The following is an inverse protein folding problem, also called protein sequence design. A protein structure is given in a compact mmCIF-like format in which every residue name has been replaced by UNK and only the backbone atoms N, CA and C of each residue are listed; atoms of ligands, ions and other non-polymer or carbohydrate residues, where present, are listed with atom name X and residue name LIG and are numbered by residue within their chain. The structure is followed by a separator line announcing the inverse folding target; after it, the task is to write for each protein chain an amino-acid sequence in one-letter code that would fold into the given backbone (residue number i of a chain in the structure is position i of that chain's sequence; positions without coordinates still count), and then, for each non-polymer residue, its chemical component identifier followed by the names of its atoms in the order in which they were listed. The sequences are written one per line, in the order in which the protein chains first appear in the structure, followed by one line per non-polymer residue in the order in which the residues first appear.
data_IF_364666953719
#
_entry.id   IF_364666953719
#
_cell.length_a   1.000
_cell.length_b   1.000
_cell.length_c   1.000
_cell.angle_alpha   90.00
_cell.angle_beta   90.00
_cell.angle_gamma   90.00
#
_symmetry.space_group_name_H-M   'P 1'
#
loop_
_entity.id
_entity.type
_entity.pdbx_description
1 polymer ?
#
# COMPACT_ATOMS: atom_id res chain seq x y z
N UNK A 1 3.69 19.91 12.51
CA UNK A 1 5.17 19.22 13.40
C UNK A 1 4.48 17.74 13.87
N UNK A 2 5.04 16.99 13.25
CA UNK A 2 4.06 15.37 13.50
C UNK A 2 5.00 15.08 14.54
N UNK A 3 4.66 14.65 16.43
CA UNK A 3 5.01 14.79 17.58
C UNK A 3 5.90 13.64 17.32
N UNK A 4 7.25 13.59 18.13
CA UNK A 4 8.52 12.42 18.35
C UNK A 4 8.11 11.65 19.37
N UNK A 5 6.91 11.97 19.89
CA UNK A 5 5.83 10.64 20.63
C UNK A 5 4.64 10.14 20.24
N UNK A 6 4.42 10.65 18.37
CA UNK A 6 3.63 9.85 18.16
C UNK A 6 4.07 8.39 17.54
N UNK A 7 2.80 7.14 17.91
CA UNK A 7 3.53 5.96 18.12
C UNK A 7 3.80 5.32 16.59
N UNK A 8 4.65 4.15 16.61
CA UNK A 8 4.84 3.50 14.86
C UNK A 8 3.49 3.28 14.15
N UNK A 9 2.16 2.78 15.35
CA UNK A 9 1.23 2.49 14.44
C UNK A 9 0.06 3.63 13.87
N UNK A 10 0.69 4.64 14.80
CA UNK A 10 -0.16 6.23 14.05
C UNK A 10 0.30 6.32 13.12
N UNK A 11 1.91 6.54 13.21
CA UNK A 11 2.90 6.56 11.74
C UNK A 11 1.96 6.20 10.35
N UNK A 12 1.80 4.68 10.73
CA UNK A 12 1.85 4.00 9.81
C UNK A 12 0.26 4.20 9.37
N UNK A 13 -0.51 4.59 10.04
CA UNK A 13 -2.36 4.83 9.49
C UNK A 13 -1.90 6.06 9.12
N UNK A 14 -1.35 7.43 9.78
CA UNK A 14 -1.49 8.30 8.67
C UNK A 14 -0.53 8.06 7.50
N UNK A 15 0.51 7.35 7.49
CA UNK A 15 1.14 6.89 5.81
C UNK A 15 -0.31 6.12 4.98
N UNK A 16 -0.77 5.46 5.41
CA UNK A 16 -1.59 4.38 4.61
C UNK A 16 -2.39 5.36 4.40
N UNK A 17 -3.42 6.67 4.87
CA UNK A 17 -4.08 7.56 4.34
C UNK A 17 -3.51 8.65 3.23
N UNK A 18 -2.57 8.90 3.76
CA UNK A 18 -1.01 10.04 2.66
C UNK A 18 -0.94 9.15 1.36
N UNK A 19 -0.92 7.43 1.60
CA UNK A 19 -0.89 6.85 0.03
C UNK A 19 -1.88 6.99 -0.68
N UNK A 20 -2.83 7.10 -0.22
CA UNK A 20 -4.54 6.60 -0.49
C UNK A 20 -4.69 8.36 -1.11
N UNK A 21 -4.61 8.94 -0.54
CA UNK A 21 -4.77 10.23 -1.19
C UNK A 21 -4.00 10.54 -2.03
N UNK A 22 -2.95 10.27 -2.25
CA UNK A 22 -1.46 10.50 -3.53
C UNK A 22 -1.97 9.68 -4.44
N UNK A 23 -2.53 8.31 -4.60
CA UNK A 23 -2.99 7.49 -5.57
C UNK A 23 -3.89 8.38 -5.95
N UNK A 24 -5.44 8.77 -5.57
CA UNK A 24 -6.65 8.96 -5.28
C UNK A 24 -6.41 10.42 -6.47
N UNK A 25 -5.35 10.94 -6.56
CA UNK A 25 -4.96 12.27 -7.14
C UNK A 25 -4.28 12.08 -8.33
N UNK A 26 -3.73 10.33 -8.97
CA UNK A 26 -3.79 10.50 -9.91
C UNK A 26 -4.66 9.18 -10.44
N UNK A 27 -5.58 9.86 -10.26
CA UNK A 27 -7.26 9.11 -10.55
C UNK A 27 -7.40 7.63 -10.29
N UNK A 28 -7.05 7.18 -9.48
CA UNK A 28 -7.05 5.69 -8.99
C UNK A 28 -8.47 5.89 -8.07
N UNK A 29 -9.21 4.47 -8.27
CA UNK A 29 -10.32 4.40 -6.78
C UNK A 29 -9.74 3.46 -5.92
N UNK A 30 -10.25 4.26 -4.46
CA UNK A 30 -10.24 3.12 -3.89
C UNK A 30 -10.79 2.13 -3.29
N UNK A 31 -10.96 1.20 -3.55
CA UNK A 31 -11.32 -0.04 -3.58
C UNK A 31 -12.16 -0.90 -1.50
N UNK A 32 -10.50 -0.88 -1.03
CA UNK A 32 -10.53 -0.50 -0.03
C UNK A 32 -9.46 -0.71 0.60
N UNK A 33 -9.27 -1.02 2.10
CA UNK A 33 -8.01 0.23 3.39
C UNK A 33 -8.14 -0.80 4.62
N UNK A 34 -6.84 -1.14 5.07
CA UNK A 34 -6.95 -2.20 5.62
C UNK A 34 -7.36 -3.42 6.01
N UNK A 35 -7.80 -4.48 4.47
CA UNK A 35 -8.35 -5.34 4.46
C UNK A 35 -7.43 -6.87 5.25
N UNK A 36 -8.04 -7.62 6.35
CA UNK A 36 -6.96 -8.02 6.90
C UNK A 36 -7.70 -9.90 6.61
N UNK A 37 -7.10 -11.09 6.77
CA UNK A 37 -6.86 -12.21 6.70
C UNK A 37 -5.97 -12.68 7.51
N UNK A 38 -6.38 -14.38 7.45
CA UNK A 38 -5.33 -15.25 8.12
C UNK A 38 -4.19 -15.45 7.32
N UNK A 39 -3.91 -14.43 6.29
CA UNK A 39 -2.83 -14.46 5.37
C UNK A 39 -1.91 -13.59 5.70
N UNK A 40 -2.43 -12.11 6.88
CA UNK A 40 -1.91 -10.84 7.04
C UNK A 40 -2.83 -9.82 6.39
N UNK A 41 -2.13 -8.85 6.23
CA UNK A 41 -3.29 -7.74 5.69
C UNK A 41 -2.78 -6.55 4.67
N UNK A 42 -3.88 -6.60 3.39
CA UNK A 42 -3.81 -5.54 2.42
C UNK A 42 -4.10 -4.12 2.89
N UNK A 43 -2.48 -3.24 2.52
CA UNK A 43 -2.94 -1.51 3.19
C UNK A 43 -4.18 -1.08 2.33
N UNK A 44 -3.84 -1.43 1.31
CA UNK A 44 -4.85 -0.53 0.13
C UNK A 44 -5.85 -1.63 -1.28
N UNK A 45 -5.89 -1.36 -1.64
CA UNK A 45 -6.46 -1.83 -2.76
C UNK A 45 -7.14 -1.11 -3.79
N UNK A 46 -6.63 -1.16 -5.09
CA UNK A 46 -7.10 0.54 -6.01
C UNK A 46 -7.22 -0.24 -7.30
N UNK A 47 -8.01 0.48 -7.65
CA UNK A 47 -8.22 0.07 -9.17
C UNK A 47 -7.43 1.45 -10.02
N UNK A 48 -6.75 1.34 -10.75
CA UNK A 48 -6.13 2.47 -11.54
C UNK A 48 -7.34 3.06 -12.88
N UNK A 49 -6.93 4.36 -13.73
CA UNK A 49 -7.85 4.30 -14.45
C UNK A 49 -7.50 3.61 -15.74
N UNK A 50 -6.71 2.74 -16.08
CA UNK A 50 -6.31 1.90 -17.02
C UNK A 50 -6.95 0.30 -16.68
N UNK A 51 -8.05 0.36 -15.47
CA UNK A 51 -8.55 -0.95 -14.98
C UNK A 51 -7.73 -1.67 -14.91
N UNK A 52 -6.09 -1.54 -13.97
CA UNK A 52 -5.38 -2.50 -13.02
C UNK A 52 -5.84 -2.37 -11.55
N UNK A 53 -6.25 -3.38 -11.37
CA UNK A 53 -6.23 -3.73 -9.84
C UNK A 53 -5.21 -3.79 -9.04
N UNK A 54 -4.94 -3.05 -8.11
CA UNK A 54 -3.29 -2.88 -7.61
C UNK A 54 -3.71 -3.01 -5.96
N UNK A 55 -2.81 -3.94 -5.16
CA UNK A 55 -2.96 -4.18 -3.99
C UNK A 55 -1.51 -3.53 -3.76
N UNK A 56 -1.51 -2.79 -2.94
CA UNK A 56 -0.65 -1.85 -2.08
C UNK A 56 -0.18 -2.29 -1.05
N UNK A 57 0.92 -2.05 -0.60
CA UNK A 57 1.80 -2.00 0.65
C UNK A 57 2.42 -0.69 1.02
N UNK A 58 1.77 -0.46 2.14
CA UNK A 58 2.68 0.92 2.58
C UNK A 58 3.45 0.72 3.66
N UNK A 59 5.05 1.34 3.37
CA UNK A 59 5.85 1.61 4.18
C UNK A 59 6.06 3.07 5.12
N UNK A 60 5.53 3.94 5.57
CA UNK A 60 5.91 4.58 6.46
C UNK A 60 7.24 4.49 7.54
N UNK A 61 8.12 5.83 7.13
CA UNK A 61 9.45 5.64 8.37
C UNK A 61 9.67 7.11 8.50
N UNK A 62 10.44 7.53 9.65
CA UNK A 62 10.56 8.98 10.45
C UNK A 62 12.45 8.88 9.50
N UNK A 63 13.16 7.99 9.54
CA UNK A 63 14.84 8.65 9.39
C UNK A 63 15.54 8.66 7.90
N UNK A 64 16.63 9.29 8.30
CA UNK A 64 17.18 9.57 6.23
C UNK A 64 18.28 8.20 6.18
N UNK A 65 18.51 7.57 7.23
CA UNK A 65 19.52 6.42 7.18
C UNK A 65 18.68 5.72 6.22
N UNK A 66 19.77 5.54 4.80
CA UNK A 66 18.79 4.30 4.05
C UNK A 66 17.74 4.04 2.99
N UNK A 67 18.40 4.94 1.79
CA UNK A 67 17.08 4.37 0.89
C UNK A 67 17.76 3.07 -0.11
N UNK A 68 17.49 1.84 0.11
CA UNK A 68 17.95 0.86 0.29
C UNK A 68 17.03 -0.07 -0.20
N UNK A 69 17.10 -1.87 -0.23
CA UNK A 69 16.58 -2.94 -0.37
C UNK A 69 15.91 -3.23 0.63
N UNK A 70 15.38 -2.57 1.32
CA UNK A 70 14.79 -1.93 2.71
C UNK A 70 13.07 -1.91 1.94
N UNK A 71 13.07 -0.96 0.75
CA UNK A 71 11.68 -0.88 0.13
C UNK A 71 11.11 -2.44 -0.76
N UNK A 72 11.86 -2.78 -0.38
CA UNK A 72 11.68 -4.27 -1.43
C UNK A 72 10.63 -5.08 -0.06
N UNK A 73 9.87 -5.20 -0.38
CA UNK A 73 9.24 -6.65 0.18
C UNK A 73 9.29 -8.10 0.23
N UNK A 74 10.05 -8.30 1.24
CA UNK A 74 10.50 -9.89 1.71
C UNK A 74 9.65 -11.27 0.84
N UNK A 75 10.15 -12.38 0.56
CA UNK A 75 9.95 -13.28 -0.18
C UNK A 75 8.32 -13.93 0.10
N UNK A 76 8.86 -13.89 1.87
CA UNK A 76 7.16 -14.45 2.49
C UNK A 76 6.25 -13.25 2.64
N UNK A 77 6.71 -12.41 2.73
CA UNK A 77 5.77 -11.14 2.87
C UNK A 77 5.19 -11.20 1.53
N UNK A 78 6.12 -11.29 0.22
CA UNK A 78 4.88 -11.31 -1.04
C UNK A 78 4.18 -12.43 -1.17
N UNK A 79 4.78 -13.49 -0.70
CA UNK A 79 3.62 -14.91 -0.82
C UNK A 79 2.13 -14.76 -0.41
N UNK A 80 2.69 -14.09 1.50
CA UNK A 80 1.20 -13.96 1.93
C UNK A 80 0.36 -12.66 1.23
N UNK A 81 0.76 -11.74 0.56
CA UNK A 81 -0.11 -10.64 -0.11
C UNK A 81 -0.64 -11.54 -1.49
N UNK A 82 0.49 -12.06 -2.47
CA UNK A 82 -0.14 -12.75 -3.17
C UNK A 82 -1.10 -13.57 -2.79
N UNK A 83 -1.29 -14.36 -1.70
CA UNK A 83 -2.61 -15.33 -0.96
C UNK A 83 -3.65 -14.20 -0.38
N UNK A 84 -3.17 -13.07 0.00
CA UNK A 84 -4.36 -12.43 0.60
C UNK A 84 -5.28 -11.74 -0.82
N UNK A 85 -4.80 -11.35 -1.99
CA UNK A 85 -5.38 -10.79 -2.90
C UNK A 85 -5.88 -11.77 -3.14
N UNK A 86 -5.62 -13.02 -3.97
CA UNK A 86 -6.06 -14.31 -4.16
C UNK A 86 -7.59 -13.97 -3.51
N UNK A 87 -7.44 -14.24 -1.61
CA UNK A 87 -8.39 -14.59 -1.38
C UNK A 87 -9.69 -13.75 -1.46
N UNK A 88 -9.30 -12.43 -1.47
CA UNK A 88 -9.44 -11.34 -1.39
C UNK A 88 -11.08 -11.35 -2.51
N UNK A 89 -9.90 -11.28 -4.20
CA UNK A 89 -11.16 -11.81 -4.98
C UNK A 89 -11.70 -12.72 -4.97
N UNK A 90 -11.91 -14.06 -4.19
CA UNK A 90 -12.87 -15.20 -4.03
C UNK A 90 -13.87 -14.78 -3.61
N UNK A 91 -13.39 -13.86 -2.15
CA UNK A 91 -14.79 -13.08 -1.53
C UNK A 91 -15.87 -12.02 -2.11
N UNK A 92 -15.39 -11.30 -2.96
CA UNK A 92 -15.98 -11.05 -3.66
C UNK A 92 -17.00 -10.75 -4.33
N UNK A 93 -17.06 -12.13 -4.66
CA UNK A 93 -18.16 -13.21 -5.37
C UNK A 93 -19.10 -12.37 -6.72
N UNK A 94 -18.43 -11.67 -7.43
CA UNK A 94 -18.20 -11.33 -8.73
C UNK A 94 -18.69 -9.17 -8.39
N UNK A 95 -18.43 -9.03 -7.54
CA UNK A 95 -19.02 -7.12 -6.79
C UNK A 95 -17.53 -6.96 -7.46
N UNK A 96 -16.30 -6.90 -7.78
CA UNK A 96 -15.01 -6.60 -8.21
C UNK A 96 -15.44 -5.64 -9.40
N UNK A 97 -15.05 -4.36 -9.35
CA UNK A 97 -15.13 -3.48 -10.58
C UNK A 97 -14.35 -4.50 -11.86
N UNK A 98 -14.80 -3.84 -12.86
CA UNK A 98 -14.15 -4.88 -14.22
C UNK A 98 -12.21 -3.91 -14.12
N UNK A 99 -12.01 -5.06 -13.99
CA UNK A 99 -10.20 -5.32 -14.21
C UNK A 99 -9.21 -6.24 -15.59
N UNK A 100 -8.27 -5.40 -15.90
CA UNK A 100 -7.22 -5.97 -17.50
C UNK A 100 -6.56 -6.64 -16.61
N UNK A 101 -6.03 -5.69 -15.40
CA UNK A 101 -4.47 -7.35 -15.31
C UNK A 101 -4.46 -6.64 -13.01
N UNK A 102 -3.67 -7.79 -12.93
CA UNK A 102 -3.30 -7.59 -11.41
C UNK A 102 -2.28 -6.80 -11.44
N UNK A 103 -1.93 -6.18 -10.01
CA UNK A 103 -0.49 -5.54 -9.71
C UNK A 103 0.00 -5.61 -7.86
N UNK A 104 0.61 -5.83 -7.84
CA UNK A 104 1.39 -5.54 -6.61
C UNK A 104 2.27 -4.54 -6.58
N UNK A 105 1.97 -3.54 -5.54
CA UNK A 105 3.24 -2.18 -5.50
C UNK A 105 3.22 -1.75 -4.50
N UNK A 106 4.09 -1.37 -4.12
CA UNK A 106 4.71 -0.34 -2.81
C UNK A 106 4.60 0.97 -2.76
N UNK A 107 4.08 1.56 -1.73
CA UNK A 107 4.35 2.64 -1.66
C UNK A 107 5.43 3.30 0.06
N UNK A 108 6.13 3.76 -0.51
CA UNK A 108 7.02 4.26 0.64
C UNK A 108 7.27 6.03 0.87
N UNK A 109 6.72 5.96 2.18
CA UNK A 109 6.93 7.28 2.52
C UNK A 109 7.88 7.65 4.00
N UNK A 110 8.45 8.78 3.67
CA UNK A 110 9.26 8.91 4.30
C UNK A 110 9.25 10.43 4.68
N UNK A 111 8.83 10.26 6.51
CA UNK A 111 8.74 11.82 7.23
C UNK A 111 9.85 12.37 8.06
N UNK A 112 10.66 13.57 7.68
CA UNK A 112 11.63 14.49 7.71
C UNK A 112 11.15 15.18 8.77
N UNK A 113 11.02 15.49 10.00
CA UNK A 113 10.01 17.21 10.45
C UNK A 113 9.04 17.41 9.27
N UNK A 114 8.91 18.38 8.86
CA UNK A 114 8.32 18.61 7.58
C UNK A 114 8.37 18.20 6.26
N UNK A 115 8.88 17.84 5.87
CA UNK A 115 9.21 17.12 4.76
C UNK A 115 8.94 15.62 4.71
N UNK A 116 7.74 15.42 3.55
CA UNK A 116 7.02 14.18 3.31
C UNK A 116 7.42 13.74 1.90
N UNK A 117 8.60 12.84 1.62
CA UNK A 117 8.98 11.87 0.52
C UNK A 117 8.30 10.77 0.55
N UNK A 118 7.36 10.62 -0.60
CA UNK A 118 6.76 9.53 -1.19
C UNK A 118 7.22 8.82 -2.67
N UNK A 119 7.44 7.39 -2.75
CA UNK A 119 7.80 6.86 -3.71
C UNK A 119 7.13 5.68 -3.84
N UNK A 120 6.59 5.76 -5.13
CA UNK A 120 5.82 4.94 -5.30
C UNK A 120 6.29 3.64 -6.45
N UNK A 121 6.35 2.46 -6.33
CA UNK A 121 6.80 0.94 -6.90
C UNK A 121 6.07 0.39 -7.61
N UNK A 122 5.50 1.19 -8.30
CA UNK A 122 4.53 0.18 -9.45
C UNK A 122 5.27 -1.35 -9.98
N UNK A 123 4.63 -2.41 -9.55
CA UNK A 123 4.96 -3.96 -10.16
C UNK A 123 5.82 -4.07 -8.85
N UNK A 124 6.03 -4.15 -7.76
CA UNK A 124 7.16 -4.52 -6.97
C UNK A 124 7.83 -5.78 -7.22
N UNK A 125 6.51 -6.59 -7.19
CA UNK A 125 6.54 -8.36 -7.28
C UNK A 125 5.70 -9.22 -7.79
#
# INVERSE_FOLDING_TARGET
MLDPCTSAKTLGAAGEQYAAYSLIRQDWHLIASNWRTRYGEIDLIMLTDDRILVFVEVKTRRTTRFGTPEEAVHAAKQAALRKAGRLWLSEQQGNTPYYRGIRFDVVSIRVCGSDVDLRHLPGAF
#
